data_IF_760884648178
#
_entry.id   IF_760884648178
#
_cell.length_a   1.000
_cell.length_b   1.000
_cell.length_c   1.000
_cell.angle_alpha   90.00
_cell.angle_beta   90.00
_cell.angle_gamma   90.00
#
_symmetry.space_group_name_H-M   'P 1'
#
loop_
_entity.id
_entity.type
_entity.pdbx_description
1 polymer ?
#
# COMPACT_ATOMS: atom_id res chain seq x y z
N UNK A 1 23.18 14.49 6.16
CA UNK A 1 22.60 13.20 6.32
C UNK A 1 21.46 12.76 6.95
N UNK A 2 20.56 12.44 6.66
CA UNK A 2 19.44 11.96 6.81
C UNK A 2 19.34 9.97 7.31
N UNK A 3 19.24 10.44 8.32
CA UNK A 3 18.82 9.37 9.16
C UNK A 3 17.31 8.64 9.73
N UNK A 4 17.20 7.59 8.68
CA UNK A 4 15.63 7.16 8.77
C UNK A 4 15.01 5.91 9.41
N UNK A 5 13.95 5.94 10.28
CA UNK A 5 13.72 5.02 10.35
C UNK A 5 12.60 4.37 9.67
N UNK A 6 13.24 2.73 8.92
CA UNK A 6 12.22 2.19 8.08
C UNK A 6 11.07 2.00 8.53
N UNK A 7 10.06 1.96 7.97
CA UNK A 7 8.61 2.00 8.70
C UNK A 7 8.36 0.78 8.22
N UNK A 8 8.80 -0.53 7.74
CA UNK A 8 8.75 -1.87 7.90
C UNK A 8 9.58 -2.19 8.58
N UNK A 9 10.21 -2.30 8.79
CA UNK A 9 11.36 -3.52 9.83
C UNK A 9 11.82 -2.59 11.33
N UNK A 10 11.59 -1.19 11.26
CA UNK A 10 11.96 -0.52 12.32
C UNK A 10 13.50 -0.13 12.22
N UNK A 11 14.37 -0.80 11.59
CA UNK A 11 15.62 -0.30 10.98
C UNK A 11 16.28 0.92 10.87
N UNK A 12 17.29 1.75 11.45
CA UNK A 12 17.29 3.19 10.55
C UNK A 12 18.83 2.66 9.52
N UNK A 13 18.59 3.61 8.69
CA UNK A 13 19.21 3.80 7.51
C UNK A 13 19.23 4.88 7.15
N UNK A 14 20.13 5.84 6.38
CA UNK A 14 20.43 6.51 5.69
C UNK A 14 20.30 6.53 4.20
N UNK A 15 19.05 7.59 4.12
CA UNK A 15 17.61 7.76 2.49
C UNK A 15 17.02 8.78 2.57
N UNK A 16 16.29 9.22 1.97
CA UNK A 16 14.93 9.44 1.48
C UNK A 16 14.32 8.82 1.77
N UNK A 17 13.98 7.59 1.55
CA UNK A 17 12.89 6.93 1.69
C UNK A 17 12.26 6.32 2.44
N UNK A 18 11.00 5.76 2.93
CA UNK A 18 10.69 5.86 3.92
C UNK A 18 10.79 4.61 4.50
N UNK A 19 11.26 3.26 3.60
CA UNK A 19 11.51 1.91 4.09
C UNK A 19 13.06 1.48 3.76
N UNK A 20 14.51 1.13 4.10
CA UNK A 20 15.34 0.66 3.96
C UNK A 20 15.35 0.02 2.66
N UNK A 21 16.96 -0.24 2.16
CA UNK A 21 16.78 -1.05 0.95
C UNK A 21 16.36 -2.62 0.76
N UNK A 22 16.35 -2.90 2.07
CA UNK A 22 15.88 -4.36 1.70
C UNK A 22 13.74 -4.65 1.58
N UNK A 23 13.67 -3.64 2.67
CA UNK A 23 12.02 -3.54 2.62
C UNK A 23 11.49 -2.68 1.38
N UNK A 24 12.33 -2.16 0.48
CA UNK A 24 12.12 -1.63 -0.67
C UNK A 24 11.60 -2.74 -1.78
N UNK A 25 12.49 -3.89 -1.54
CA UNK A 25 12.43 -5.62 -2.36
C UNK A 25 10.96 -5.47 -2.08
N UNK A 26 10.50 -5.52 -0.92
CA UNK A 26 9.91 -6.74 -0.49
C UNK A 26 8.54 -5.95 -0.62
N UNK A 27 8.55 -4.17 -0.44
CA UNK A 27 7.32 -4.07 -0.72
C UNK A 27 6.68 -3.42 -2.66
N UNK A 28 8.25 -3.87 -3.41
CA UNK A 28 7.45 -4.05 -4.94
C UNK A 28 6.90 -5.19 -4.95
N UNK A 29 7.09 -6.13 -4.28
CA UNK A 29 6.80 -7.47 -4.80
C UNK A 29 5.41 -7.49 -4.42
N UNK A 30 5.43 -7.25 -3.15
CA UNK A 30 3.37 -6.91 -2.38
C UNK A 30 2.73 -5.37 -3.78
N UNK A 31 3.51 -4.75 -3.90
CA UNK A 31 2.33 -4.14 -4.34
C UNK A 31 2.47 -4.63 -6.11
N UNK A 32 2.86 -5.05 -6.23
CA UNK A 32 3.23 -6.29 -7.93
C UNK A 32 1.93 -6.90 -7.29
N UNK A 33 1.76 -7.93 -6.47
CA UNK A 33 0.99 -9.05 -5.72
C UNK A 33 -0.43 -7.77 -5.82
N UNK A 34 -0.06 -6.44 -5.45
CA UNK A 34 -1.97 -5.99 -5.28
C UNK A 34 -2.52 -6.04 -6.53
N UNK A 35 -1.97 -5.35 -7.43
CA UNK A 35 -1.77 -4.87 -8.84
C UNK A 35 -2.44 -6.23 -9.71
N UNK A 36 -1.62 -7.19 -9.27
CA UNK A 36 -2.14 -8.41 -10.16
C UNK A 36 -3.42 -9.05 -9.81
N UNK A 37 -3.65 -8.85 -8.51
CA UNK A 37 -4.81 -9.53 -7.98
C UNK A 37 -6.43 -8.37 -8.25
N UNK A 38 -5.41 -7.14 -7.95
CA UNK A 38 -7.32 -6.14 -8.71
C UNK A 38 -7.16 -6.53 -10.22
N UNK A 39 -6.40 -7.02 -11.23
CA UNK A 39 -6.31 -6.90 -12.44
C UNK A 39 -7.18 -8.02 -12.65
N UNK A 40 -7.26 -9.08 -11.49
CA UNK A 40 -7.90 -10.28 -12.03
C UNK A 40 -9.25 -10.58 -11.59
N UNK A 41 -9.34 -9.01 -10.68
CA UNK A 41 -10.68 -9.68 -9.82
C UNK A 41 -12.12 -9.11 -10.69
N UNK A 42 -12.79 -9.41 -10.53
CA UNK A 42 -14.24 -9.05 -11.33
C UNK A 42 -14.63 -8.18 -10.90
N UNK A 43 -14.89 -7.39 -9.66
CA UNK A 43 -15.69 -6.34 -9.24
C UNK A 43 -15.10 -5.24 -8.70
N UNK A 44 -14.62 -4.43 -8.05
CA UNK A 44 -14.49 -3.55 -7.17
C UNK A 44 -13.98 -4.26 -5.87
N UNK A 45 -12.72 -3.84 -5.42
CA UNK A 45 -12.09 -4.55 -4.16
C UNK A 45 -11.96 -3.36 -2.99
N UNK A 46 -12.26 -3.66 -1.65
CA UNK A 46 -12.18 -2.63 -0.83
C UNK A 46 -10.93 -3.06 -0.07
N UNK A 47 -10.41 -1.97 0.37
CA UNK A 47 -8.81 -2.14 1.46
C UNK A 47 -8.71 -3.30 1.79
N UNK A 48 -9.77 -3.83 2.97
CA UNK A 48 -9.67 -4.81 4.02
C UNK A 48 -10.00 -5.87 2.93
N UNK A 49 -10.62 -6.24 2.06
CA UNK A 49 -10.76 -7.12 1.63
C UNK A 49 -9.08 -7.42 0.68
N UNK A 50 -8.91 -6.51 0.42
CA UNK A 50 -7.45 -6.61 -0.83
C UNK A 50 -6.35 -6.97 0.10
N UNK A 51 -6.16 -6.36 1.44
CA UNK A 51 -5.22 -6.75 2.34
C UNK A 51 -5.50 -8.43 2.68
N UNK A 52 -6.76 -8.89 2.91
CA UNK A 52 -7.39 -10.09 3.27
C UNK A 52 -6.89 -11.20 2.28
N UNK A 53 -6.80 -10.75 1.09
CA UNK A 53 -7.17 -11.97 -0.35
C UNK A 53 -5.21 -11.79 -0.81
N UNK A 54 -4.85 -11.19 -0.47
CA UNK A 54 -3.58 -11.08 -0.48
C UNK A 54 -2.55 -11.42 0.34
N UNK A 55 -2.78 -11.45 1.33
CA UNK A 55 -1.74 -11.83 2.80
C UNK A 55 -0.87 -10.69 3.07
N UNK A 56 -1.44 -9.52 2.31
CA UNK A 56 -0.36 -8.24 3.02
C UNK A 56 -1.12 -7.55 3.84
N UNK A 57 -0.34 -7.07 4.90
CA UNK A 57 -0.84 -6.30 6.00
C UNK A 57 -1.54 -5.14 5.98
N UNK A 58 -2.41 -4.85 6.55
CA UNK A 58 -3.86 -3.21 6.23
C UNK A 58 -2.66 -2.50 6.67
N UNK A 59 -1.75 -2.47 7.37
CA UNK A 59 -0.55 -1.67 7.67
C UNK A 59 0.13 -1.21 6.49
N UNK A 60 0.61 -2.61 5.86
CA UNK A 60 1.31 -1.87 4.75
C UNK A 60 0.43 -1.39 3.69
N UNK A 61 -0.70 -1.86 3.08
CA UNK A 61 -2.01 -1.34 2.11
C UNK A 61 -1.97 0.02 2.44
N UNK A 62 -2.50 0.02 3.88
CA UNK A 62 -2.39 1.69 4.06
C UNK A 62 -1.34 2.89 3.54
N UNK A 63 0.20 2.42 4.12
CA UNK A 63 1.23 2.66 3.98
C UNK A 63 1.49 3.06 2.04
N UNK A 64 1.23 2.28 1.30
CA UNK A 64 1.18 1.91 0.06
C UNK A 64 0.86 3.46 -0.64
N UNK A 65 -1.08 3.17 -0.64
CA UNK A 65 -2.27 3.95 -0.18
C UNK A 65 -1.49 5.72 -0.36
N UNK A 66 -0.63 5.67 1.02
CA UNK A 66 -0.13 7.35 1.27
C UNK A 66 1.10 7.67 0.02
N UNK A 67 1.01 6.96 -1.15
CA UNK A 67 1.87 7.53 -2.30
C UNK A 67 0.61 7.33 -3.56
N UNK A 68 0.79 8.70 -3.49
CA UNK A 68 -0.01 9.13 -4.81
C UNK A 68 -0.12 8.15 -6.11
N UNK A 69 1.10 7.57 -6.52
CA UNK A 69 1.18 7.08 -8.09
C UNK A 69 0.63 5.50 -7.45
N UNK A 70 0.76 5.04 -6.39
CA UNK A 70 0.47 3.98 -6.13
C UNK A 70 -0.83 3.79 -5.87
N UNK A 71 -1.25 4.85 -5.52
CA UNK A 71 -2.89 4.51 -5.09
C UNK A 71 -3.44 4.93 -6.11
N UNK A 72 -3.16 5.74 -7.37
CA UNK A 72 -3.84 6.31 -8.79
C UNK A 72 -3.53 4.28 -9.89
N UNK A 73 -2.52 4.36 -9.24
CA UNK A 73 -3.09 3.26 -10.19
C UNK A 73 -4.00 1.48 -9.64
N UNK A 74 -3.81 1.58 -8.61
CA UNK A 74 -4.85 0.49 -7.44
C UNK A 74 -6.11 1.59 -7.68
N UNK A 75 -6.20 2.47 -7.70
CA UNK A 75 -7.58 2.57 -8.05
C UNK A 75 -8.17 2.57 -9.49
N UNK A 76 -7.15 2.94 -10.51
CA UNK A 76 -7.64 2.66 -11.55
C UNK A 76 -7.96 1.43 -12.13
N UNK A 77 -7.32 0.16 -11.41
CA UNK A 77 -7.67 -1.22 -11.74
C UNK A 77 -8.77 -1.86 -10.83
N UNK A 78 -9.36 -0.86 -10.04
CA UNK A 78 -10.73 -1.31 -9.44
C UNK A 78 -10.56 -1.34 -7.67
N UNK A 79 -9.40 -0.84 -7.40
CA UNK A 79 -9.73 -0.44 -5.78
C UNK A 79 -10.67 0.31 -5.39
N UNK A 80 -11.46 -0.08 -4.31
CA UNK A 80 -12.54 1.16 -4.18
C UNK A 80 -12.06 1.68 -2.77
N UNK A 81 -12.12 3.16 -2.56
CA UNK A 81 -11.14 3.16 -1.73
C UNK A 81 -12.32 4.26 -1.01
N UNK A 82 -13.73 4.25 -1.26
CA UNK A 82 -14.35 5.11 -1.00
C UNK A 82 -14.75 4.95 0.50
N UNK A 83 -14.15 3.77 1.16
CA UNK A 83 -14.84 3.90 2.60
C UNK A 83 -14.08 4.45 3.51
N UNK A 84 -12.29 4.66 2.74
CA UNK A 84 -11.61 5.47 3.60
C UNK A 84 -12.26 6.79 3.39
N UNK A 85 -12.87 7.77 2.63
CA UNK A 85 -13.92 8.79 2.44
C UNK A 85 -14.69 8.92 3.63
N UNK A 86 -15.77 7.75 3.30
CA UNK A 86 -16.38 7.48 3.75
C UNK A 86 -16.48 7.88 5.43
N UNK A 87 -15.36 7.50 6.41
CA UNK A 87 -15.64 7.90 6.87
C UNK A 87 -15.12 9.36 7.61
N UNK A 88 -13.95 9.81 6.51
CA UNK A 88 -13.65 11.13 7.13
C UNK A 88 -14.71 12.33 7.08
N UNK A 89 -15.77 11.78 6.44
CA UNK A 89 -16.65 12.71 5.71
C UNK A 89 -17.27 12.89 7.09
N UNK A 90 -17.84 12.49 7.88
CA UNK A 90 -18.26 12.65 9.08
C UNK A 90 -18.23 13.89 9.29
N UNK A 91 -17.56 14.13 8.31
CA UNK A 91 -17.41 15.10 9.07
C UNK A 91 -18.52 16.37 8.57
#
# INVERSE_FOLDING_TARGET
>A
MNLNRCERCGNFFVSKNSVCPNCQSKDEHEINHLKVFLSEADSSVTVESLAESTGVSLKNVNRFLQNKDIYTTLTNLGLNSETNKMHNISL
#
